data_IF_299472465010
#
_entry.id   IF_299472465010
#
_cell.length_a   1.000
_cell.length_b   1.000
_cell.length_c   1.000
_cell.angle_alpha   90.00
_cell.angle_beta   90.00
_cell.angle_gamma   90.00
#
_symmetry.space_group_name_H-M   'P 1'
#
loop_
_entity.id
_entity.type
_entity.pdbx_description
1 polymer ?
#
# COMPACT_ATOMS: atom_id res chain seq x y z
N UNK A 1 23.12 -10.42 -54.17
CA UNK A 1 22.61 -9.28 -53.06
C UNK A 1 21.07 -9.45 -53.26
N UNK A 2 20.52 -9.33 -52.18
CA UNK A 2 18.55 -8.96 -52.14
C UNK A 2 18.66 -7.79 -51.96
N UNK A 3 17.28 -7.21 -52.66
CA UNK A 3 16.84 -6.02 -52.70
C UNK A 3 16.33 -5.47 -50.90
N UNK A 4 16.88 -4.23 -50.68
CA UNK A 4 16.51 -4.02 -49.59
C UNK A 4 15.04 -3.98 -49.76
N UNK A 5 14.44 -4.01 -48.62
CA UNK A 5 12.94 -3.90 -48.35
C UNK A 5 12.19 -2.77 -48.42
N UNK A 6 11.24 -2.81 -49.54
CA UNK A 6 10.67 -1.19 -50.12
C UNK A 6 10.63 -0.47 -48.86
N UNK A 7 10.62 0.65 -49.11
CA UNK A 7 10.24 1.44 -48.09
C UNK A 7 9.11 2.46 -47.83
N UNK A 8 8.30 1.51 -46.49
CA UNK A 8 6.99 1.87 -46.24
C UNK A 8 6.60 3.44 -46.36
N UNK A 9 5.57 4.13 -47.19
CA UNK A 9 4.94 5.05 -47.37
C UNK A 9 3.37 5.44 -46.36
N UNK A 10 3.65 6.51 -46.33
CA UNK A 10 2.17 6.94 -45.15
C UNK A 10 1.27 7.07 -46.56
N UNK A 11 -0.05 7.82 -46.13
CA UNK A 11 -1.20 7.76 -47.40
C UNK A 11 -0.87 8.98 -47.97
N UNK A 12 0.02 9.78 -47.31
CA UNK A 12 0.41 11.07 -47.83
C UNK A 12 2.01 11.09 -48.83
N UNK A 13 2.14 9.93 -48.84
CA UNK A 13 3.63 9.42 -49.94
C UNK A 13 5.21 9.75 -48.72
N UNK A 14 5.03 9.82 -47.63
CA UNK A 14 5.98 10.31 -46.99
C UNK A 14 6.88 9.02 -46.57
N UNK A 15 8.02 8.61 -46.76
CA UNK A 15 8.67 7.64 -46.04
C UNK A 15 8.73 7.37 -44.63
N UNK A 16 8.48 6.25 -43.82
CA UNK A 16 7.78 6.33 -42.81
C UNK A 16 9.39 5.15 -42.59
N UNK A 17 10.73 5.18 -42.11
CA UNK A 17 11.92 4.77 -41.93
C UNK A 17 11.89 3.33 -40.64
N UNK A 18 10.60 4.17 -39.27
CA UNK A 18 10.33 3.04 -38.37
C UNK A 18 9.57 1.95 -38.85
N UNK A 19 9.01 2.02 -40.22
CA UNK A 19 8.18 0.85 -40.20
C UNK A 19 8.90 0.08 -41.08
N UNK A 20 10.30 0.30 -41.70
CA UNK A 20 10.67 -0.14 -42.50
C UNK A 20 11.42 -1.76 -41.77
N UNK A 21 10.64 -3.12 -42.56
CA UNK A 21 11.23 -4.06 -42.20
C UNK A 21 12.52 -4.07 -41.78
N UNK A 22 12.42 -5.23 -40.88
CA UNK A 22 14.25 -5.53 -40.49
C UNK A 22 14.81 -6.35 -41.75
N UNK A 23 15.92 -5.84 -41.90
CA UNK A 23 16.57 -6.66 -43.64
C UNK A 23 16.53 -8.44 -43.39
N UNK A 24 16.25 -8.91 -43.85
CA UNK A 24 16.13 -10.42 -43.55
C UNK A 24 17.54 -11.45 -43.54
N UNK A 25 17.88 -12.27 -42.71
CA UNK A 25 19.20 -12.75 -42.61
C UNK A 25 18.96 -14.15 -43.91
N UNK A 26 19.91 -14.02 -44.59
CA UNK A 26 20.53 -15.04 -45.59
C UNK A 26 21.64 -15.99 -45.48
N UNK A 27 21.33 -17.15 -45.15
CA UNK A 27 22.37 -18.01 -44.90
C UNK A 27 23.02 -18.98 -46.19
N UNK A 28 23.53 -19.16 -46.67
CA UNK A 28 24.00 -20.61 -47.60
C UNK A 28 25.09 -21.30 -47.59
N UNK A 29 25.25 -22.39 -47.67
CA UNK A 29 26.33 -23.44 -47.75
C UNK A 29 27.25 -23.01 -48.96
N UNK A 30 28.23 -23.26 -48.98
CA UNK A 30 29.30 -23.57 -50.55
C UNK A 30 29.88 -24.75 -50.04
N UNK A 31 29.27 -25.82 -50.29
CA UNK A 31 30.18 -27.52 -49.89
C UNK A 31 31.66 -27.18 -51.13
N UNK A 32 31.62 -27.09 -51.77
CA UNK A 32 33.13 -27.23 -52.35
C UNK A 32 34.26 -25.84 -51.98
N UNK A 33 34.07 -25.34 -51.25
CA UNK A 33 34.67 -24.41 -50.27
C UNK A 33 34.85 -24.80 -48.75
N UNK A 34 33.67 -25.20 -48.27
CA UNK A 34 33.29 -25.86 -46.95
C UNK A 34 32.64 -24.53 -46.37
N UNK A 35 32.65 -23.65 -46.94
CA UNK A 35 32.14 -22.29 -46.23
C UNK A 35 30.93 -21.36 -46.42
N UNK A 36 30.17 -21.04 -44.78
CA UNK A 36 28.96 -20.36 -44.90
C UNK A 36 28.84 -18.86 -45.29
N UNK A 37 28.42 -18.59 -46.19
CA UNK A 37 28.05 -17.41 -47.18
C UNK A 37 26.85 -16.66 -46.08
N UNK A 38 26.73 -15.48 -45.38
CA UNK A 38 25.66 -14.91 -44.12
C UNK A 38 26.09 -13.52 -44.94
N UNK A 39 24.62 -13.38 -45.47
CA UNK A 39 24.04 -11.74 -45.49
C UNK A 39 22.97 -11.50 -44.54
N UNK A 40 23.88 -10.58 -43.55
CA UNK A 40 23.22 -10.12 -42.47
C UNK A 40 23.35 -8.26 -42.11
N UNK A 41 22.46 -7.53 -41.60
CA UNK A 41 22.89 -6.31 -40.94
C UNK A 41 24.46 -6.59 -40.38
N UNK A 42 24.89 -5.25 -40.29
CA UNK A 42 26.50 -5.62 -39.24
C UNK A 42 26.59 -5.66 -37.76
N UNK A 43 25.01 -5.54 -37.23
CA UNK A 43 25.22 -5.60 -36.14
C UNK A 43 24.75 -7.07 -35.55
N UNK A 44 23.91 -8.03 -36.48
CA UNK A 44 23.52 -9.18 -36.40
C UNK A 44 24.85 -10.22 -36.79
N UNK A 45 25.81 -9.91 -37.57
CA UNK A 45 27.03 -10.69 -38.18
C UNK A 45 27.51 -10.75 -37.05
N UNK A 46 28.10 -9.65 -36.29
CA UNK A 46 28.61 -9.95 -34.97
C UNK A 46 28.64 -11.28 -33.91
N UNK A 47 27.25 -11.27 -34.30
CA UNK A 47 26.08 -12.36 -33.21
C UNK A 47 26.88 -14.34 -34.09
N UNK A 48 26.55 -13.76 -35.44
CA UNK A 48 26.62 -14.76 -36.11
C UNK A 48 28.24 -15.46 -35.93
N UNK A 49 28.97 -14.59 -36.21
CA UNK A 49 30.35 -14.73 -35.81
C UNK A 49 31.02 -15.53 -35.05
N UNK A 50 30.06 -15.64 -33.67
CA UNK A 50 30.28 -16.51 -32.90
C UNK A 50 29.24 -17.91 -32.39
N UNK A 51 28.12 -17.77 -33.22
CA UNK A 51 27.93 -18.86 -32.92
C UNK A 51 28.73 -19.95 -34.16
N UNK A 52 29.10 -19.27 -35.13
CA UNK A 52 29.69 -19.70 -36.55
C UNK A 52 31.28 -20.55 -35.40
N UNK A 53 31.78 -19.87 -34.64
CA UNK A 53 32.97 -19.98 -34.01
C UNK A 53 32.81 -21.14 -33.09
N UNK A 54 31.30 -20.74 -32.46
CA UNK A 54 31.25 -22.04 -31.13
C UNK A 54 30.84 -23.83 -31.96
N UNK A 55 30.11 -23.61 -33.21
CA UNK A 55 29.64 -24.58 -33.90
C UNK A 55 30.65 -25.04 -34.57
N UNK A 56 32.42 -24.39 -34.86
CA UNK A 56 32.82 -25.41 -35.78
C UNK A 56 33.74 -25.74 -35.16
N UNK A 57 34.11 -25.49 -33.77
CA UNK A 57 34.94 -26.07 -32.73
C UNK A 57 33.88 -27.18 -32.26
N UNK A 58 33.00 -27.36 -32.36
CA UNK A 58 32.08 -28.98 -32.16
C UNK A 58 32.35 -29.73 -33.45
N UNK A 59 33.45 -30.35 -33.22
CA UNK A 59 33.30 -31.64 -33.89
C UNK A 59 32.70 -32.48 -34.06
N UNK A 60 31.56 -32.26 -35.21
CA UNK A 60 30.60 -33.28 -35.13
C UNK A 60 31.39 -34.27 -35.85
N UNK A 61 31.51 -35.05 -34.73
CA UNK A 61 32.06 -36.82 -35.03
C UNK A 61 30.80 -37.32 -36.05
N UNK A 62 31.58 -38.68 -36.46
CA UNK A 62 30.44 -39.50 -37.52
C UNK A 62 29.53 -39.72 -36.04
N UNK A 63 28.33 -39.47 -36.62
CA UNK A 63 26.78 -39.88 -35.60
C UNK A 63 26.53 -38.55 -34.61
N UNK A 64 27.10 -37.45 -34.61
CA UNK A 64 26.37 -36.35 -33.89
C UNK A 64 25.81 -35.64 -34.66
N UNK A 65 24.41 -35.66 -33.77
CA UNK A 65 23.51 -34.45 -34.46
C UNK A 65 23.27 -33.39 -33.63
N UNK A 66 23.03 -32.61 -34.44
CA UNK A 66 22.25 -31.14 -34.08
C UNK A 66 21.07 -30.95 -33.80
N UNK A 67 20.43 -30.51 -32.66
CA UNK A 67 18.71 -30.14 -32.45
C UNK A 67 18.80 -29.07 -31.88
N UNK A 68 17.51 -28.09 -32.13
CA UNK A 68 17.01 -27.07 -31.53
C UNK A 68 16.04 -26.61 -30.70
N UNK A 69 15.63 -26.83 -29.88
CA UNK A 69 14.24 -26.65 -29.13
C UNK A 69 14.32 -25.44 -28.36
N UNK A 70 13.25 -24.42 -28.95
CA UNK A 70 12.39 -23.58 -28.12
C UNK A 70 11.56 -23.82 -26.94
N UNK A 71 12.40 -23.27 -25.44
CA UNK A 71 11.68 -23.43 -24.47
C UNK A 71 10.42 -22.06 -24.33
N UNK A 72 9.29 -22.48 -23.47
CA UNK A 72 8.84 -21.39 -23.91
C UNK A 72 8.18 -20.92 -22.29
N UNK A 73 8.10 -21.24 -21.46
CA UNK A 73 7.32 -21.53 -20.05
C UNK A 73 8.80 -21.65 -19.09
N UNK A 74 9.55 -23.11 -19.00
CA UNK A 74 10.59 -23.53 -18.26
C UNK A 74 11.55 -22.19 -18.51
N UNK A 75 12.35 -22.74 -17.13
CA UNK A 75 13.57 -21.46 -16.79
C UNK A 75 14.81 -22.30 -17.55
N UNK A 76 15.54 -21.45 -19.01
CA UNK A 76 16.73 -22.42 -19.71
C UNK A 76 17.33 -22.61 -18.92
N UNK A 77 17.95 -22.04 -17.70
CA UNK A 77 19.19 -22.75 -16.88
C UNK A 77 19.00 -24.18 -16.15
N UNK A 78 17.66 -24.01 -15.50
CA UNK A 78 16.77 -25.00 -15.00
C UNK A 78 17.22 -26.24 -15.88
N UNK A 79 16.60 -26.20 -17.07
CA UNK A 79 16.32 -26.75 -18.33
C UNK A 79 17.50 -27.82 -18.58
N UNK A 80 18.41 -26.53 -19.28
CA UNK A 80 20.47 -27.36 -19.34
C UNK A 80 20.81 -27.51 -18.39
N UNK A 81 20.94 -27.78 -17.21
CA UNK A 81 21.36 -28.34 -15.81
C UNK A 81 20.92 -29.81 -16.14
N UNK A 82 19.48 -29.77 -16.06
CA UNK A 82 18.40 -30.89 -15.90
C UNK A 82 19.54 -32.07 -17.86
N UNK A 83 19.40 -31.40 -18.67
CA UNK A 83 19.99 -31.91 -19.94
C UNK A 83 20.90 -32.69 -19.37
N UNK A 84 22.03 -31.63 -18.96
CA UNK A 84 23.41 -31.99 -19.06
C UNK A 84 23.48 -33.38 -17.84
N UNK A 85 23.12 -33.17 -16.64
CA UNK A 85 23.24 -34.05 -15.86
C UNK A 85 22.64 -35.33 -16.17
N UNK A 86 21.52 -35.38 -17.08
CA UNK A 86 20.99 -36.92 -17.77
C UNK A 86 21.79 -37.30 -18.71
N UNK A 87 22.24 -36.56 -19.45
CA UNK A 87 23.37 -36.47 -20.41
C UNK A 87 24.47 -37.20 -19.70
N UNK A 88 25.29 -36.94 -18.85
CA UNK A 88 26.42 -37.10 -17.96
C UNK A 88 26.32 -38.41 -16.64
N UNK A 89 25.41 -38.51 -16.70
CA UNK A 89 24.76 -39.79 -16.03
C UNK A 89 24.23 -41.77 -17.39
N UNK A 90 24.17 -40.84 -18.22
CA UNK A 90 23.91 -41.74 -19.29
C UNK A 90 22.41 -42.04 -19.16
N UNK A 91 21.49 -41.28 -18.45
CA UNK A 91 20.30 -41.12 -18.40
C UNK A 91 19.24 -41.45 -19.97
N UNK A 92 20.00 -40.05 -20.62
CA UNK A 92 19.58 -40.04 -21.82
C UNK A 92 19.91 -41.17 -22.85
N UNK A 93 20.08 -42.27 -22.57
CA UNK A 93 20.53 -43.65 -23.45
C UNK A 93 21.99 -43.64 -23.98
N UNK A 94 22.49 -42.91 -23.73
CA UNK A 94 23.99 -42.88 -24.16
C UNK A 94 24.57 -43.85 -24.54
N UNK A 95 25.03 -44.63 -25.44
CA UNK A 95 25.52 -45.95 -25.51
C UNK A 95 26.58 -45.97 -26.26
N UNK A 96 27.58 -45.20 -25.82
CA UNK A 96 28.48 -45.24 -26.13
C UNK A 96 29.91 -44.08 -25.49
N UNK A 97 30.92 -43.14 -25.96
CA UNK A 97 31.72 -42.89 -25.66
C UNK A 97 31.14 -40.93 -26.60
N UNK A 98 30.42 -40.82 -27.04
CA UNK A 98 29.79 -39.68 -27.54
C UNK A 98 29.55 -38.58 -26.97
N UNK A 99 30.03 -37.49 -26.41
CA UNK A 99 29.63 -36.50 -25.20
C UNK A 99 28.23 -35.80 -25.43
N UNK A 100 27.62 -35.81 -25.21
CA UNK A 100 26.41 -34.99 -25.31
C UNK A 100 26.73 -33.58 -24.75
N UNK A 101 26.39 -32.67 -25.79
CA UNK A 101 27.09 -31.19 -24.85
C UNK A 101 25.47 -30.23 -24.88
N UNK A 102 24.92 -29.56 -23.93
CA UNK A 102 24.02 -28.88 -24.21
C UNK A 102 24.26 -27.19 -23.99
N UNK A 103 23.83 -26.50 -24.97
CA UNK A 103 24.16 -24.86 -25.04
C UNK A 103 23.00 -24.19 -24.81
N UNK A 104 23.18 -23.02 -24.35
CA UNK A 104 22.04 -22.20 -24.12
C UNK A 104 21.72 -20.61 -25.18
N UNK A 105 20.97 -20.46 -25.59
CA UNK A 105 20.89 -19.21 -26.42
C UNK A 105 19.93 -18.22 -25.98
N UNK A 106 20.12 -17.33 -24.94
CA UNK A 106 19.35 -16.38 -23.77
C UNK A 106 18.59 -15.60 -24.83
N UNK A 107 18.80 -15.05 -25.55
CA UNK A 107 17.99 -14.15 -26.45
C UNK A 107 16.70 -14.71 -27.22
N UNK A 108 16.92 -16.00 -27.74
CA UNK A 108 15.71 -16.61 -28.61
C UNK A 108 14.98 -17.48 -27.94
N UNK A 109 16.13 -17.64 -26.23
CA UNK A 109 15.20 -18.69 -25.66
C UNK A 109 15.01 -20.45 -25.62
N UNK A 110 16.29 -20.26 -26.65
CA UNK A 110 16.71 -21.90 -27.36
C UNK A 110 17.47 -22.42 -26.45
N UNK A 111 17.30 -23.89 -26.56
CA UNK A 111 18.39 -24.82 -26.35
C UNK A 111 19.00 -25.98 -27.41
N UNK A 112 20.25 -25.58 -27.28
CA UNK A 112 21.33 -26.51 -28.39
C UNK A 112 21.52 -27.30 -28.01
N UNK A 113 21.44 -28.76 -28.25
CA UNK A 113 21.63 -29.95 -27.60
C UNK A 113 21.67 -30.66 -28.95
N UNK A 114 23.68 -31.03 -28.84
CA UNK A 114 24.11 -32.01 -29.76
C UNK A 114 24.56 -33.16 -29.04
N UNK A 115 24.76 -34.28 -29.83
CA UNK A 115 24.17 -35.81 -29.44
C UNK A 115 24.00 -36.86 -30.34
N UNK A 116 24.23 -38.19 -29.94
CA UNK A 116 23.78 -39.16 -30.86
C UNK A 116 22.26 -39.31 -31.36
N UNK A 117 22.23 -39.50 -32.58
CA UNK A 117 20.18 -39.65 -32.91
C UNK A 117 19.41 -40.29 -31.72
N UNK A 118 20.05 -40.89 -30.93
CA UNK A 118 19.48 -41.79 -30.20
C UNK A 118 19.18 -41.63 -28.99
N UNK A 119 19.51 -40.11 -28.44
CA UNK A 119 18.90 -39.33 -27.01
C UNK A 119 17.79 -38.45 -27.72
N UNK A 120 17.59 -38.46 -28.61
CA UNK A 120 16.63 -36.64 -28.85
C UNK A 120 15.27 -37.16 -28.61
N UNK A 121 14.83 -38.22 -28.73
CA UNK A 121 13.05 -38.91 -28.44
C UNK A 121 13.35 -38.56 -26.80
N UNK A 122 14.51 -38.91 -26.19
CA UNK A 122 14.79 -38.69 -24.37
C UNK A 122 14.65 -37.37 -23.97
N UNK A 123 15.02 -36.13 -24.82
CA UNK A 123 15.45 -34.91 -24.77
C UNK A 123 14.43 -34.07 -24.65
N UNK A 124 13.38 -34.52 -25.59
CA UNK A 124 12.37 -34.18 -26.16
C UNK A 124 11.58 -34.79 -25.33
N UNK A 125 10.63 -35.66 -24.64
CA UNK A 125 10.30 -36.15 -23.63
C UNK A 125 10.83 -35.55 -22.03
N UNK A 126 12.00 -34.95 -21.99
CA UNK A 126 11.87 -34.50 -20.55
C UNK A 126 12.04 -32.73 -21.12
N UNK A 127 12.17 -32.18 -22.19
CA UNK A 127 11.38 -30.83 -22.45
C UNK A 127 9.78 -30.66 -22.13
N UNK A 128 9.59 -31.78 -22.62
CA UNK A 128 8.01 -31.44 -22.49
C UNK A 128 7.63 -31.73 -21.37
N UNK A 129 8.25 -32.40 -20.74
CA UNK A 129 7.70 -32.99 -19.13
C UNK A 129 8.42 -31.20 -18.04
N UNK A 130 9.12 -30.92 -18.46
CA UNK A 130 9.40 -29.57 -17.75
C UNK A 130 9.19 -28.45 -18.63
N UNK A 131 8.81 -28.17 -19.75
CA UNK A 131 8.16 -27.30 -20.59
C UNK A 131 6.90 -27.08 -20.51
N UNK A 132 6.56 -28.53 -20.13
CA UNK A 132 4.72 -28.96 -19.87
C UNK A 132 4.44 -27.94 -18.69
N UNK A 133 3.08 -28.10 -18.93
CA UNK A 133 1.91 -27.32 -17.78
C UNK A 133 2.70 -27.36 -16.02
N UNK A 134 3.68 -26.79 -16.05
CA UNK A 134 4.13 -26.02 -14.54
C UNK A 134 2.69 -25.50 -14.09
N UNK A 135 1.95 -26.48 -13.55
CA UNK A 135 0.21 -25.29 -13.35
C UNK A 135 0.98 -24.33 -12.00
N UNK A 136 1.55 -23.45 -13.59
CA UNK A 136 1.42 -21.52 -12.06
C UNK A 136 -0.41 -21.62 -12.17
N UNK A 137 -0.84 -21.04 -11.30
CA UNK A 137 -2.11 -20.89 -10.70
C UNK A 137 -1.98 -19.20 -11.48
N UNK A 138 -3.33 -19.58 -12.40
CA UNK A 138 -3.71 -18.37 -12.96
C UNK A 138 -4.16 -17.19 -12.07
N UNK A 139 -3.57 -16.03 -12.00
CA UNK A 139 -3.71 -14.54 -11.52
C UNK A 139 -4.59 -14.21 -11.65
N UNK A 140 -5.73 -14.06 -11.00
CA UNK A 140 -7.09 -12.92 -11.17
C UNK A 140 -6.82 -11.78 -10.41
N UNK A 141 -7.33 -10.55 -11.16
CA UNK A 141 -7.17 -9.25 -10.34
C UNK A 141 -8.99 -8.83 -9.93
N UNK A 142 -8.65 -8.73 -8.45
CA UNK A 142 -10.04 -8.30 -7.50
C UNK A 142 -9.96 -6.92 -6.77
N UNK A 143 -10.87 -6.36 -7.32
CA UNK A 143 -10.60 -5.30 -6.43
C UNK A 143 -11.60 -4.79 -4.88
N UNK A 144 -10.98 -4.20 -3.70
CA UNK A 144 -11.32 -4.57 -2.22
C UNK A 144 -11.90 -2.94 -1.83
N UNK A 145 -13.01 -2.74 -2.22
CA UNK A 145 -13.39 -0.70 -1.63
C UNK A 145 -13.36 -1.13 0.15
N UNK A 146 -12.52 -0.56 0.88
CA UNK A 146 -12.47 -0.39 2.15
C UNK A 146 -13.57 0.43 3.04
N UNK A 147 -14.62 0.53 3.55
CA UNK A 147 -15.16 0.96 4.38
C UNK A 147 -14.50 1.70 5.52
N UNK A 148 -13.51 1.32 6.29
CA UNK A 148 -13.22 1.72 7.84
C UNK A 148 -11.93 1.91 7.93
N UNK A 149 -10.79 1.13 7.63
CA UNK A 149 -9.25 0.93 6.90
C UNK A 149 -9.00 1.95 6.07
N UNK A 150 -7.44 2.40 5.61
CA UNK A 150 -7.25 3.35 4.86
C UNK A 150 -6.16 2.37 3.72
N UNK A 151 -6.48 2.53 2.62
CA UNK A 151 -5.87 1.72 1.55
C UNK A 151 -4.68 1.52 1.34
N UNK A 152 -3.94 2.62 1.89
CA UNK A 152 -2.43 2.51 1.83
C UNK A 152 -1.79 1.79 3.17
N UNK A 153 -2.24 2.11 4.01
CA UNK A 153 -1.79 1.13 5.44
C UNK A 153 -2.05 -0.32 5.43
N UNK A 154 -3.12 -0.84 4.92
CA UNK A 154 -3.98 -2.20 4.79
C UNK A 154 -2.80 -2.99 3.81
N UNK A 155 -2.25 -2.28 2.56
CA UNK A 155 -1.59 -2.99 1.05
C UNK A 155 0.00 -3.24 1.81
N UNK A 156 0.41 -2.37 2.61
CA UNK A 156 1.67 -2.60 2.71
C UNK A 156 2.07 -3.99 4.35
N UNK A 157 1.11 -3.91 4.93
CA UNK A 157 0.59 -5.07 5.66
C UNK A 157 0.10 -5.96 5.15
N UNK A 158 -0.98 -6.11 3.90
CA UNK A 158 -1.67 -7.38 2.85
C UNK A 158 -0.08 -7.99 1.88
N UNK A 159 0.52 -6.90 1.56
CA UNK A 159 1.46 -7.47 1.00
C UNK A 159 2.89 -8.57 1.76
N UNK A 160 3.18 -7.74 1.97
CA UNK A 160 3.92 -9.24 3.93
C UNK A 160 3.45 -10.29 3.93
N UNK A 161 1.99 -10.01 4.67
CA UNK A 161 1.42 -11.49 4.78
C UNK A 161 1.60 -12.55 3.60
N UNK A 162 1.03 -12.04 2.72
CA UNK A 162 0.77 -12.94 1.69
C UNK A 162 1.63 -13.05 0.55
N UNK A 163 2.40 -12.40 0.53
CA UNK A 163 4.10 -12.95 0.16
C UNK A 163 4.78 -13.40 1.25
N UNK A 164 4.25 -13.37 2.28
CA UNK A 164 5.41 -14.93 3.49
C UNK A 164 4.14 -15.70 3.10
N UNK A 165 2.70 -16.27 2.80
CA UNK A 165 2.34 -16.72 2.87
C UNK A 165 2.56 -18.02 1.31
N UNK A 166 3.06 -16.97 0.40
CA UNK A 166 2.81 -17.70 -1.05
C UNK A 166 4.52 -18.59 -1.09
N UNK A 167 5.86 -18.05 -0.16
CA UNK A 167 6.67 -18.17 0.22
C UNK A 167 6.28 -20.07 0.49
N UNK A 168 5.67 -19.83 1.90
CA UNK A 168 5.51 -21.20 2.13
C UNK A 168 5.07 -22.18 1.83
N UNK A 169 4.20 -21.58 0.51
CA UNK A 169 3.31 -23.22 -0.29
C UNK A 169 4.22 -23.71 -1.30
N UNK A 170 5.02 -22.71 -1.58
CA UNK A 170 5.65 -23.25 -3.26
C UNK A 170 7.12 -23.37 -2.99
N UNK A 171 7.85 -23.44 -1.96
CA UNK A 171 9.42 -22.94 -2.11
C UNK A 171 9.97 -22.34 -3.22
N UNK A 172 9.06 -21.28 -3.75
CA UNK A 172 9.31 -20.86 -5.25
C UNK A 172 10.39 -19.55 -4.87
N UNK A 173 11.13 -19.66 -6.02
CA UNK A 173 12.29 -18.67 -6.29
C UNK A 173 11.75 -17.82 -6.29
N UNK A 174 12.46 -16.14 -5.51
CA UNK A 174 12.04 -15.25 -5.08
C UNK A 174 10.68 -14.62 -6.22
N UNK A 175 11.43 -14.08 -7.73
CA UNK A 175 11.38 -13.94 -8.57
C UNK A 175 9.54 -13.97 -9.15
N UNK A 176 9.55 -15.78 -9.17
CA UNK A 176 7.77 -16.17 -8.98
C UNK A 176 6.74 -15.44 -8.20
N UNK A 177 7.50 -15.17 -6.87
CA UNK A 177 5.90 -14.20 -6.22
C UNK A 177 6.01 -12.72 -6.38
N UNK A 178 7.02 -12.30 -6.98
CA UNK A 178 6.84 -10.81 -7.65
C UNK A 178 5.86 -10.99 -8.67
N UNK A 179 5.75 -12.33 -10.02
CA UNK A 179 5.34 -12.24 -10.61
C UNK A 179 3.78 -12.71 -10.29
N UNK A 180 3.54 -13.48 -9.29
CA UNK A 180 2.06 -14.23 -8.91
C UNK A 180 1.19 -13.09 -8.17
N UNK A 181 2.19 -12.37 -7.07
CA UNK A 181 1.37 -11.75 -6.13
C UNK A 181 1.65 -9.81 -6.27
N UNK A 182 1.10 -9.54 -6.84
CA UNK A 182 0.84 -7.55 -7.07
C UNK A 182 -0.50 -6.90 -6.13
N UNK A 183 -0.01 -6.28 -5.23
CA UNK A 183 -1.29 -5.40 -3.97
C UNK A 183 -0.47 -3.82 -4.23
N UNK A 184 -1.39 -3.90 -4.74
CA UNK A 184 -1.93 -2.06 -5.19
C UNK A 184 -2.79 -1.11 -4.33
N UNK A 185 -2.45 -0.11 -3.68
CA UNK A 185 -3.68 0.98 -2.93
C UNK A 185 -4.21 1.85 -4.06
N UNK A 186 -5.65 2.09 -4.21
CA UNK A 186 -5.68 3.52 -4.88
C UNK A 186 -6.64 4.16 -3.35
N UNK A 187 -5.42 5.56 -3.16
CA UNK A 187 -5.79 6.18 -2.08
C UNK A 187 -7.70 7.25 -2.53
N UNK A 188 -7.54 7.65 -3.68
CA UNK A 188 -8.71 8.28 -4.03
C UNK A 188 -10.27 7.45 -3.61
N UNK A 189 -9.65 6.90 -4.14
CA UNK A 189 -11.02 5.35 -3.82
C UNK A 189 -11.29 4.84 -2.82
N UNK A 190 -10.13 4.46 -1.99
CA UNK A 190 -10.00 3.91 -0.53
C UNK A 190 -10.05 2.49 -1.36
N UNK A 191 -9.36 1.75 -2.00
CA UNK A 191 -9.55 0.51 -2.70
C UNK A 191 -8.52 -0.12 -3.02
N UNK A 192 -8.30 -1.42 -2.19
CA UNK A 192 -7.55 -2.49 -2.60
C UNK A 192 -7.64 -3.12 -4.22
N UNK A 193 -6.46 -3.20 -4.45
CA UNK A 193 -5.98 -3.93 -6.14
C UNK A 193 -5.27 -4.99 -5.74
N UNK A 194 -5.88 -6.53 -5.74
CA UNK A 194 -5.13 -7.81 -5.76
C UNK A 194 -4.89 -8.50 -7.02
N UNK A 195 -3.64 -8.61 -7.41
CA UNK A 195 -3.40 -9.91 -8.20
C UNK A 195 -2.97 -11.01 -7.80
N UNK A 196 -3.49 -11.94 -7.41
CA UNK A 196 -3.04 -13.25 -7.37
C UNK A 196 -3.92 -14.43 -7.39
N UNK A 197 -3.13 -15.87 -7.39
CA UNK A 197 -3.87 -16.90 -7.43
C UNK A 197 -5.16 -17.28 -6.80
N UNK A 198 -5.95 -18.00 -7.19
CA UNK A 198 -7.43 -17.99 -6.35
C UNK A 198 -7.56 -18.47 -5.16
N UNK A 199 -6.42 -19.17 -4.37
CA UNK A 199 -6.16 -19.79 -3.33
C UNK A 199 -5.44 -18.49 -2.14
N UNK A 200 -4.70 -17.75 -2.99
CA UNK A 200 -4.02 -16.40 -1.61
C UNK A 200 -5.46 -15.46 -2.12
N UNK A 201 -6.08 -15.45 -2.95
CA UNK A 201 -7.01 -14.07 -3.19
C UNK A 201 -8.60 -14.83 -2.39
N UNK A 202 -8.65 -15.87 -1.72
CA UNK A 202 -9.57 -16.06 -0.56
C UNK A 202 -8.75 -15.95 1.09
N UNK A 203 -7.44 -15.99 1.02
CA UNK A 203 -6.74 -15.33 2.20
C UNK A 203 -6.97 -13.90 2.60
N UNK A 204 -6.27 -13.43 1.34
CA UNK A 204 -6.46 -12.21 1.30
C UNK A 204 -8.12 -11.06 1.15
N UNK A 205 -8.59 -11.91 0.43
CA UNK A 205 -10.39 -11.56 1.04
C UNK A 205 -10.65 -11.34 2.51
N UNK A 206 -10.28 -12.68 3.26
CA UNK A 206 -10.92 -13.18 5.05
C UNK A 206 -9.57 -11.93 5.92
N UNK A 207 -8.48 -11.33 5.18
CA UNK A 207 -7.77 -10.94 5.73
C UNK A 207 -8.19 -9.23 5.61
N UNK A 208 -8.60 -9.20 4.75
CA UNK A 208 -9.63 -7.81 4.60
C UNK A 208 -10.74 -7.92 5.42
N UNK A 209 -11.44 -9.00 5.28
CA UNK A 209 -12.54 -8.51 6.39
C UNK A 209 -12.81 -8.44 7.58
N UNK A 210 -11.18 -9.01 8.36
CA UNK A 210 -10.90 -9.10 9.68
C UNK A 210 -10.41 -7.88 10.03
N UNK A 211 -9.55 -7.15 8.84
CA UNK A 211 -8.94 -6.31 9.26
C UNK A 211 -9.64 -4.52 8.78
N UNK A 212 -10.70 -4.22 8.38
CA UNK A 212 -11.54 -3.59 7.93
C UNK A 212 -12.80 -3.39 8.63
N UNK A 213 -12.34 -2.93 9.77
CA UNK A 213 -13.41 -2.87 10.75
C UNK A 213 -13.61 -1.43 11.40
N UNK A 214 -14.59 -1.27 12.00
CA UNK A 214 -14.45 0.47 12.86
C UNK A 214 -13.48 0.53 14.16
N UNK A 215 -12.56 -0.20 14.35
CA UNK A 215 -11.18 -0.15 15.17
C UNK A 215 -10.48 0.18 14.41
N UNK A 216 -10.29 -0.33 12.89
CA UNK A 216 -9.70 0.87 11.73
C UNK A 216 -9.82 2.07 11.74
N UNK A 217 -11.00 2.87 12.07
CA UNK A 217 -11.30 4.19 12.21
C UNK A 217 -10.14 5.44 13.54
N UNK A 218 -10.01 4.46 14.51
CA UNK A 218 -8.91 4.84 15.07
C UNK A 218 -7.94 5.45 14.63
N UNK A 219 -7.80 6.50 14.68
CA UNK A 219 -6.73 7.29 14.14
C UNK A 219 -6.79 8.08 12.87
N UNK A 220 -8.51 8.11 12.23
CA UNK A 220 -8.74 9.07 11.45
C UNK A 220 -9.09 10.21 11.49
N UNK A 221 -8.12 10.98 11.14
CA UNK A 221 -8.34 11.95 11.64
C UNK A 221 -9.28 13.24 10.55
N UNK A 222 -10.66 13.21 11.11
CA UNK A 222 -12.05 14.25 10.82
C UNK A 222 -11.97 15.44 11.19
N UNK A 223 -12.64 16.38 10.37
CA UNK A 223 -12.79 17.21 10.63
C UNK A 223 -14.32 17.54 11.17
N UNK A 224 -14.47 18.37 12.77
CA UNK A 224 -15.66 18.65 13.49
C UNK A 224 -16.20 20.40 13.24
N UNK A 225 -17.29 20.65 12.82
CA UNK A 225 -17.10 22.05 13.58
C UNK A 225 -18.46 21.90 14.71
N UNK A 226 -17.84 23.00 15.51
CA UNK A 226 -19.05 23.12 16.79
C UNK A 226 -19.37 24.66 16.79
N UNK A 227 -20.42 25.01 16.41
CA UNK A 227 -20.80 26.46 16.99
C UNK A 227 -20.87 26.60 18.42
N UNK A 228 -20.74 27.48 19.15
CA UNK A 228 -20.71 28.21 20.59
C UNK A 228 -22.16 29.34 20.34
N UNK A 229 -23.18 29.02 21.45
CA UNK A 229 -24.33 29.63 21.39
C UNK A 229 -24.00 30.96 22.59
N UNK A 230 -22.82 30.67 23.53
CA UNK A 230 -22.85 31.42 24.73
C UNK A 230 -21.40 32.54 24.91
N UNK A 231 -20.35 31.22 24.80
CA UNK A 231 -18.82 31.73 24.68
C UNK A 231 -18.13 32.29 23.68
N UNK A 232 -17.25 33.03 23.69
CA UNK A 232 -16.20 33.01 22.20
C UNK A 232 -15.60 32.61 21.80
N UNK A 233 -15.76 31.99 20.21
CA UNK A 233 -14.46 30.74 20.07
C UNK A 233 -13.06 31.11 20.03
N UNK A 234 -12.90 32.32 20.63
CA UNK A 234 -11.47 32.49 20.66
C UNK A 234 -11.03 32.19 22.12
N UNK A 235 -11.76 32.61 22.99
CA UNK A 235 -11.76 32.24 24.55
C UNK A 235 -11.25 30.46 24.93
N UNK A 236 -12.79 30.03 24.43
CA UNK A 236 -12.67 28.38 24.76
C UNK A 236 -11.83 28.13 23.59
N UNK A 237 -10.86 27.96 22.20
CA UNK A 237 -9.87 27.59 21.58
C UNK A 237 -8.54 27.90 22.63
N UNK A 238 -8.68 28.79 23.41
CA UNK A 238 -6.91 28.73 23.99
C UNK A 238 -7.33 28.33 25.23
N UNK A 239 -8.28 28.39 26.20
CA UNK A 239 -8.49 27.19 27.04
C UNK A 239 -8.43 25.78 26.72
N UNK A 240 -8.85 25.44 25.69
CA UNK A 240 -8.76 23.87 24.98
C UNK A 240 -7.63 23.73 24.32
N UNK A 241 -6.73 24.68 23.48
CA UNK A 241 -5.39 24.58 23.37
C UNK A 241 -4.47 24.45 24.53
N UNK A 242 -4.63 24.71 25.87
CA UNK A 242 -4.11 24.60 27.15
C UNK A 242 -4.20 22.99 27.31
N UNK A 243 -5.64 22.77 27.81
CA UNK A 243 -5.85 21.52 28.50
C UNK A 243 -5.92 19.82 27.84
N UNK A 244 -5.93 20.02 26.41
CA UNK A 244 -6.03 18.83 25.76
C UNK A 244 -5.14 18.43 25.36
N UNK A 245 -3.85 19.32 25.30
CA UNK A 245 -2.27 18.21 25.20
C UNK A 245 -1.97 17.52 26.49
N UNK A 246 -2.54 17.77 27.59
CA UNK A 246 -2.36 17.45 28.98
C UNK A 246 -3.36 16.14 29.35
N UNK A 247 -4.45 15.91 28.66
CA UNK A 247 -5.63 14.99 28.52
C UNK A 247 -5.09 13.30 27.75
N UNK A 248 -5.30 12.36 28.61
CA UNK A 248 -5.65 11.24 28.19
C UNK A 248 -6.78 10.84 27.18
N UNK A 249 -5.95 10.68 25.92
CA UNK A 249 -6.98 10.80 24.84
C UNK A 249 -7.10 9.09 24.06
N UNK A 250 -8.78 9.05 23.90
CA UNK A 250 -9.00 7.37 23.56
C UNK A 250 -7.96 6.84 22.31
N UNK A 251 -7.76 7.76 21.27
CA UNK A 251 -6.92 7.06 20.08
C UNK A 251 -4.98 7.33 20.57
N UNK A 252 -4.82 8.28 21.79
CA UNK A 252 -3.82 9.23 21.64
C UNK A 252 -3.21 9.97 20.61
N UNK A 253 -4.12 10.59 19.58
CA UNK A 253 -3.61 11.50 18.64
C UNK A 253 -3.72 12.74 18.79
N UNK A 254 -2.84 13.74 17.98
CA UNK A 254 -2.93 15.28 18.36
C UNK A 254 -4.34 15.82 17.52
N UNK A 255 -4.84 16.71 18.53
CA UNK A 255 -5.73 16.96 18.10
C UNK A 255 -5.54 18.43 17.85
N UNK A 256 -6.00 19.72 16.69
CA UNK A 256 -5.86 20.33 16.15
C UNK A 256 -7.27 21.20 16.35
N UNK A 257 -7.40 22.40 17.22
CA UNK A 257 -8.26 23.38 17.77
C UNK A 257 -8.18 24.77 17.04
N UNK A 258 -9.12 25.29 16.42
CA UNK A 258 -8.86 26.76 15.37
C UNK A 258 -10.33 27.07 15.46
N UNK A 259 -10.25 28.54 16.00
CA UNK A 259 -11.51 29.33 16.49
C UNK A 259 -11.74 29.95 15.43
N UNK A 260 -13.15 29.93 14.43
CA UNK A 260 -14.02 30.29 13.60
C UNK A 260 -14.56 31.61 13.99
N UNK A 261 -13.61 32.66 14.06
CA UNK A 261 -14.50 33.96 14.78
C UNK A 261 -15.61 34.10 13.81
N UNK A 262 -16.03 34.31 12.69
CA UNK A 262 -16.81 34.81 11.78
C UNK A 262 -18.11 34.22 12.03
N UNK A 263 -18.08 32.97 12.43
CA UNK A 263 -19.18 32.04 12.47
C UNK A 263 -19.04 31.80 14.08
N UNK A 264 -18.39 32.47 14.91
CA UNK A 264 -18.35 31.82 16.53
C UNK A 264 -18.29 30.66 16.23
N UNK A 265 -17.70 29.49 16.13
CA UNK A 265 -17.38 28.03 15.91
C UNK A 265 -15.76 27.42 16.35
N UNK A 266 -16.17 26.39 16.43
CA UNK A 266 -14.62 25.87 16.94
C UNK A 266 -14.33 24.76 15.21
N UNK A 267 -13.49 24.69 15.05
CA UNK A 267 -13.19 23.94 13.60
C UNK A 267 -12.36 23.01 14.25
N UNK A 268 -12.61 21.38 15.29
CA UNK A 268 -11.83 20.47 15.50
C UNK A 268 -11.24 19.43 14.34
N UNK A 269 -9.89 19.35 14.26
CA UNK A 269 -9.82 17.97 13.70
C UNK A 269 -8.66 17.19 14.64
N UNK A 270 -8.81 15.90 14.54
CA UNK A 270 -8.86 14.69 15.05
C UNK A 270 -8.77 13.62 15.29
N UNK A 271 -9.15 12.50 15.34
CA UNK A 271 -9.55 11.29 15.72
C UNK A 271 -11.04 11.27 16.46
N UNK A 272 -12.12 10.70 15.76
CA UNK A 272 -13.26 10.41 16.55
C UNK A 272 -13.34 10.51 17.61
N UNK A 273 -12.89 9.63 18.22
CA UNK A 273 -12.87 9.67 19.56
C UNK A 273 -12.34 10.49 20.25
N UNK A 274 -11.44 11.35 19.70
CA UNK A 274 -10.67 12.06 20.59
C UNK A 274 -11.77 13.33 20.43
N UNK A 275 -12.56 13.45 19.80
CA UNK A 275 -13.12 14.93 19.61
C UNK A 275 -14.31 14.40 20.31
N UNK A 276 -14.83 13.61 20.27
CA UNK A 276 -16.17 13.52 20.95
C UNK A 276 -15.31 13.74 22.49
N UNK A 277 -14.51 13.43 23.23
CA UNK A 277 -14.15 14.19 24.19
C UNK A 277 -13.82 15.29 24.32
N UNK A 278 -13.24 15.96 23.17
CA UNK A 278 -12.70 16.94 23.90
C UNK A 278 -14.58 17.80 23.75
N UNK A 279 -15.31 17.63 22.78
CA UNK A 279 -16.95 18.00 23.05
C UNK A 279 -17.09 18.09 24.09
N UNK A 280 -17.35 17.03 24.77
CA UNK A 280 -17.49 17.00 26.41
C UNK A 280 -16.97 18.04 27.75
N UNK A 281 -15.87 18.91 26.83
CA UNK A 281 -15.22 19.88 27.52
C UNK A 281 -15.47 21.15 26.92
N UNK A 282 -16.43 21.91 25.39
CA UNK A 282 -16.99 22.42 25.25
C UNK A 282 -18.39 22.96 26.09
N UNK A 283 -19.10 21.39 26.24
CA UNK A 283 -20.50 21.64 26.68
C UNK A 283 -20.22 22.27 28.28
N UNK A 284 -19.83 22.37 29.24
CA UNK A 284 -19.39 22.95 30.53
C UNK A 284 -19.14 24.91 30.55
N UNK A 285 -18.11 24.93 29.08
CA UNK A 285 -17.43 26.23 29.08
C UNK A 285 -18.81 27.27 28.24
N UNK A 286 -19.64 26.33 27.42
CA UNK A 286 -20.48 27.59 26.63
C UNK A 286 -21.80 27.18 27.33
N UNK A 287 -21.79 27.79 28.52
CA UNK A 287 -22.71 28.07 29.11
C UNK A 287 -23.25 29.07 29.33
N UNK A 288 -23.97 29.79 29.84
CA UNK A 288 -24.66 31.26 30.26
C UNK A 288 -24.22 31.95 30.80
N UNK A 289 -23.10 32.65 30.69
CA UNK A 289 -22.11 33.39 32.29
C UNK A 289 -23.67 33.69 33.03
N UNK A 290 -22.93 34.21 34.27
CA UNK A 290 -23.78 34.46 35.65
C UNK A 290 -23.91 35.88 34.99
N UNK A 291 -25.20 36.42 34.65
CA UNK A 291 -25.79 37.86 34.69
C UNK A 291 -25.74 38.71 36.17
N UNK A 292 -25.12 39.22 36.54
CA UNK A 292 -25.61 40.27 37.59
C UNK A 292 -26.06 40.76 37.82
N UNK A 293 -26.89 41.75 35.90
CA UNK A 293 -27.93 42.41 36.30
C UNK A 293 -29.28 41.77 36.12
N UNK A 294 -29.70 40.52 35.96
CA UNK A 294 -30.67 39.85 36.38
C UNK A 294 -30.57 38.76 37.17
N UNK A 295 -30.64 39.28 38.49
CA UNK A 295 -30.21 38.29 39.43
C UNK A 295 -32.06 37.10 39.18
N UNK A 296 -32.20 35.72 39.32
CA UNK A 296 -33.32 34.55 39.61
C UNK A 296 -33.68 35.57 40.36
N UNK A 297 -34.84 35.16 40.65
CA UNK A 297 -35.55 35.75 41.53
C UNK A 297 -36.61 34.15 41.76
N UNK A 298 -36.55 33.58 42.98
CA UNK A 298 -37.24 32.39 43.24
C UNK A 298 -37.61 32.58 44.47
N UNK A 299 -39.44 32.42 44.35
CA UNK A 299 -40.09 32.51 45.54
C UNK A 299 -40.18 30.84 46.10
N UNK A 300 -40.17 30.75 47.50
CA UNK A 300 -40.00 29.72 48.65
C UNK A 300 -41.16 29.96 49.13
N UNK A 301 -42.16 29.23 49.04
CA UNK A 301 -43.24 28.95 50.00
C UNK A 301 -43.34 27.99 51.23
N UNK A 302 -43.47 28.80 52.40
CA UNK A 302 -43.23 28.34 53.34
C UNK A 302 -44.37 27.61 54.25
N UNK A 303 -44.51 26.25 55.12
CA UNK A 303 -45.47 25.76 55.16
C UNK A 303 -45.85 25.51 56.45
N UNK A 304 -44.82 25.61 57.65
CA UNK A 304 -44.31 25.34 58.98
C UNK A 304 -43.86 26.31 59.38
N UNK A 305 -42.92 27.50 58.94
CA UNK A 305 -42.70 28.44 59.77
C UNK A 305 -43.09 29.72 58.90
N UNK A 306 -42.68 31.01 60.19
CA UNK A 306 -42.61 32.44 59.70
C UNK A 306 -41.80 33.26 58.54
N UNK A 307 -41.86 33.56 57.80
CA UNK A 307 -41.06 34.65 56.78
C UNK A 307 -40.48 35.13 56.91
N UNK A 308 -40.61 35.65 58.32
CA UNK A 308 -40.25 37.01 59.06
C UNK A 308 -39.15 36.88 59.54
N UNK A 309 -39.32 35.53 60.65
CA UNK A 309 -38.12 34.86 61.17
C UNK A 309 -37.14 33.97 60.47
N UNK A 310 -37.08 33.42 59.44
CA UNK A 310 -36.71 32.81 58.68
C UNK A 310 -35.58 34.02 57.51
N UNK A 311 -36.80 34.65 57.40
CA UNK A 311 -36.13 36.17 56.73
C UNK A 311 -34.54 36.41 56.93
N UNK A 312 -34.54 36.73 58.52
CA UNK A 312 -33.90 37.76 59.57
C UNK A 312 -32.66 36.38 59.43
N UNK A 313 -33.07 35.18 60.04
CA UNK A 313 -31.80 34.20 59.93
C UNK A 313 -30.79 33.90 58.87
N UNK A 314 -31.97 34.03 57.76
CA UNK A 314 -31.38 33.43 56.26
C UNK A 314 -30.26 34.97 56.23
N UNK A 315 -30.42 36.11 56.06
CA UNK A 315 -29.65 37.38 56.08
C UNK A 315 -28.41 37.43 56.86
N UNK A 316 -28.56 36.71 58.34
CA UNK A 316 -27.52 36.60 58.95
C UNK A 316 -26.47 35.81 58.04
N UNK A 317 -27.26 34.70 58.25
CA UNK A 317 -26.28 33.32 57.65
C UNK A 317 -25.56 33.42 55.96
N UNK A 318 -26.59 34.36 55.33
CA UNK A 318 -25.45 34.43 53.79
C UNK A 318 -24.69 35.92 54.31
N UNK A 319 -24.78 36.85 55.36
CA UNK A 319 -23.73 38.32 55.71
C UNK A 319 -22.62 36.89 56.09
N UNK A 320 -22.71 36.19 57.17
CA UNK A 320 -21.40 35.52 58.16
C UNK A 320 -20.92 34.36 56.75
N UNK A 321 -21.42 34.05 55.68
CA UNK A 321 -21.48 33.06 54.97
C UNK A 321 -20.19 34.12 53.83
N UNK A 322 -20.75 35.04 53.38
CA UNK A 322 -19.59 36.25 52.40
C UNK A 322 -18.42 36.68 53.43
N UNK A 323 -18.80 36.42 54.41
CA UNK A 323 -17.08 36.88 55.66
C UNK A 323 -16.25 35.96 55.06
N UNK A 324 -16.53 34.77 55.85
CA UNK A 324 -16.19 33.59 56.00
C UNK A 324 -15.55 32.79 54.71
N UNK A 325 -16.23 33.11 53.66
CA UNK A 325 -16.03 32.26 52.20
C UNK A 325 -14.18 32.69 51.96
N UNK A 326 -14.10 31.32 51.98
CA UNK A 326 -12.37 31.22 51.69
C UNK A 326 -11.84 31.76 50.05
N UNK A 327 -12.66 31.80 49.54
CA UNK A 327 -12.74 32.16 47.70
C UNK A 327 -12.44 33.39 47.49
N UNK A 328 -14.01 33.85 48.89
CA UNK A 328 -13.62 35.65 48.73
C UNK A 328 -12.47 36.53 49.49
N UNK A 329 -12.40 35.41 50.41
CA UNK A 329 -10.75 36.46 51.17
C UNK A 329 -9.53 35.93 49.71
N UNK A 330 -9.49 34.73 49.64
CA UNK A 330 -8.21 35.03 48.19
C UNK A 330 -8.54 36.01 47.02
N UNK A 331 -9.45 35.98 46.79
CA UNK A 331 -10.00 37.08 45.85
C UNK A 331 -9.63 38.37 46.36
N UNK A 332 -10.20 39.14 47.70
CA UNK A 332 -9.62 39.96 48.86
C UNK A 332 -8.53 39.96 48.48
N UNK A 333 -7.48 39.12 48.89
CA UNK A 333 -5.68 39.20 48.87
C UNK A 333 -5.44 39.57 47.87
N UNK A 334 -5.94 39.05 46.81
CA UNK A 334 -5.30 39.05 44.98
C UNK A 334 -5.46 40.29 44.56
N UNK A 335 -6.94 41.17 44.85
CA UNK A 335 -7.22 42.58 44.48
C UNK A 335 -6.84 43.66 45.56
N UNK A 336 -5.96 43.14 46.64
CA UNK A 336 -5.50 44.29 47.31
C UNK A 336 -4.30 45.62 46.81
N UNK A 337 -4.02 45.17 45.74
CA UNK A 337 -3.25 46.49 44.54
C UNK A 337 -4.04 47.15 43.83
N UNK A 338 -5.61 47.20 44.24
CA UNK A 338 -5.70 48.63 43.60
C UNK A 338 -7.55 48.82 42.89
N UNK A 339 -8.31 48.33 43.57
CA UNK A 339 -9.97 48.57 43.02
C UNK A 339 -10.05 47.54 43.99
N UNK A 340 -10.81 47.93 45.48
CA UNK A 340 -11.92 47.34 46.22
C UNK A 340 -13.12 47.23 45.28
N UNK A 341 -13.47 46.13 45.34
CA UNK A 341 -14.85 45.66 44.59
C UNK A 341 -16.02 45.52 46.27
N UNK A 342 -16.75 46.40 46.60
CA UNK A 342 -17.76 45.79 47.56
C UNK A 342 -18.65 44.72 47.26
N UNK A 343 -18.66 44.10 48.56
CA UNK A 343 -19.63 42.75 48.23
C UNK A 343 -20.54 43.12 47.88
N UNK A 344 -21.62 42.55 47.51
CA UNK A 344 -22.94 42.90 47.33
C UNK A 344 -23.97 42.80 48.57
N UNK A 345 -24.49 43.99 48.64
CA UNK A 345 -25.33 43.96 49.61
C UNK A 345 -26.19 43.30 49.71
N UNK A 346 -26.40 42.34 50.77
CA UNK A 346 -27.12 41.46 51.16
C UNK A 346 -28.82 41.88 51.90
N UNK A 347 -29.79 41.74 50.78
CA UNK A 347 -31.17 42.23 51.39
C UNK A 347 -32.08 41.10 51.06
N UNK A 348 -33.01 40.86 52.34
CA UNK A 348 -33.74 39.12 52.47
C UNK A 348 -35.09 40.03 52.59
#
# INVERSE_FOLDING_TARGET
MYPEPPMPLDNRGRPLPHLRGKKEVAVRADPVTNSLIVDAPAQRLAGFEQIVQSLDKLKVDEGVELRTYKIRRADLTSVSNTLRQLGSSGALGVTGNTPVTVSTEPASRTIIVSGPETIFAQVEAVIEEIDGDIDRPETTMKMYPLRFAKAERLQALLERLLTARLRESDDAPARLVEELLEVAADAASNTLIISAPEEIQSVAKQLIEALDTEAATVGRSVVKIVPLTFAEANDVARTLNGAVPNMELPAGGPVAILAAVGSNALLLTGASADLAKVEELIEPLDKQPFDPEKPAVETFALTHADAGEIARTVERLLIDQQQTDPRLLAYRLRVSRGRYVEPPKIRV
#
